data_IF_225290027066
#
_entry.id   IF_225290027066
#
_cell.length_a   1.000
_cell.length_b   1.000
_cell.length_c   1.000
_cell.angle_alpha   90.00
_cell.angle_beta   90.00
_cell.angle_gamma   90.00
#
_symmetry.space_group_name_H-M   'P 1'
#
loop_
_entity.id
_entity.type
_entity.pdbx_description
1 polymer ?
#
# COMPACT_ATOMS: atom_id res chain seq x y z
N UNK A 1 9.37 11.38 -18.98
CA UNK A 1 9.58 9.81 -19.00
C UNK A 1 10.21 9.33 -18.05
N UNK A 2 9.95 8.40 -17.48
CA UNK A 2 10.71 7.33 -16.29
C UNK A 2 11.61 6.57 -17.22
N UNK A 3 12.97 5.87 -17.58
CA UNK A 3 13.25 5.46 -17.99
C UNK A 3 14.52 4.83 -17.34
N UNK A 4 14.25 3.31 -17.13
CA UNK A 4 15.05 2.54 -16.34
C UNK A 4 15.63 1.32 -16.43
N UNK A 5 16.38 0.78 -16.44
CA UNK A 5 17.06 -0.82 -16.93
C UNK A 5 15.95 -1.38 -15.90
N UNK A 6 15.31 -1.41 -14.78
CA UNK A 6 14.16 -1.92 -13.84
C UNK A 6 13.45 -0.59 -13.36
N UNK A 7 12.11 -1.50 -13.60
CA UNK A 7 11.21 -0.52 -12.58
C UNK A 7 11.34 -1.02 -10.79
N UNK A 8 12.26 -2.15 -10.74
CA UNK A 8 12.39 -2.33 -9.60
C UNK A 8 13.19 -1.66 -8.93
N UNK A 9 13.16 -1.32 -7.63
CA UNK A 9 14.63 -0.01 -7.03
C UNK A 9 15.50 -1.30 -6.60
N UNK A 10 16.61 -0.90 -6.47
CA UNK A 10 17.34 -2.01 -5.34
C UNK A 10 17.64 -1.24 -3.90
N UNK A 11 18.05 -1.97 -2.40
CA UNK A 11 17.88 -1.21 -1.80
C UNK A 11 19.15 -0.15 -1.36
N UNK A 12 20.06 -0.18 -2.52
CA UNK A 12 21.31 0.74 -2.72
C UNK A 12 20.45 1.80 -3.24
N UNK A 13 19.50 1.70 -4.05
CA UNK A 13 18.45 3.34 -4.76
C UNK A 13 17.71 3.65 -3.52
N UNK A 14 16.88 2.58 -2.85
CA UNK A 14 16.03 3.55 -1.83
C UNK A 14 16.99 4.06 -0.67
N UNK A 15 17.97 3.68 -0.09
CA UNK A 15 18.74 4.34 0.56
C UNK A 15 19.22 5.30 0.32
N UNK A 16 19.54 5.59 -1.20
CA UNK A 16 20.25 7.11 -1.59
C UNK A 16 18.75 7.87 -1.75
N UNK A 17 17.58 7.54 -2.34
CA UNK A 17 16.51 8.45 -2.09
C UNK A 17 16.20 8.43 -0.77
N UNK A 18 15.91 8.06 -0.19
CA UNK A 18 16.00 8.15 1.60
C UNK A 18 16.92 9.08 2.04
N UNK A 19 18.07 9.15 1.87
CA UNK A 19 18.71 10.29 2.14
C UNK A 19 18.93 11.99 1.35
N UNK A 20 17.70 11.91 0.40
CA UNK A 20 17.23 13.26 -0.23
C UNK A 20 16.62 13.51 0.63
N UNK A 21 15.32 12.96 1.42
CA UNK A 21 14.54 13.44 2.55
C UNK A 21 15.29 14.10 3.53
N UNK A 22 14.72 15.81 3.74
CA UNK A 22 14.71 16.28 4.60
C UNK A 22 14.45 15.76 5.68
N UNK A 23 15.35 16.17 7.10
CA UNK A 23 15.33 15.58 7.99
C UNK A 23 14.30 15.40 8.61
N UNK A 24 13.14 16.63 8.94
CA UNK A 24 12.25 17.43 9.51
C UNK A 24 10.93 16.11 9.21
N UNK A 25 10.99 16.15 7.05
CA UNK A 25 9.89 15.73 6.57
C UNK A 25 10.44 14.05 7.07
N UNK A 26 11.15 13.45 7.38
CA UNK A 26 11.73 12.01 7.36
C UNK A 26 10.90 11.78 8.90
N UNK A 27 11.13 12.64 9.98
CA UNK A 27 10.29 13.00 11.21
C UNK A 27 8.62 12.33 11.31
N UNK A 28 8.38 13.72 10.45
CA UNK A 28 7.14 13.55 10.38
C UNK A 28 6.39 12.50 9.65
N UNK A 29 6.77 11.77 8.59
CA UNK A 29 6.86 10.15 8.55
C UNK A 29 6.71 9.37 9.17
N UNK A 30 8.05 9.33 10.27
CA UNK A 30 8.10 8.07 11.30
C UNK A 30 6.67 8.74 12.31
N UNK A 31 6.77 10.00 12.84
CA UNK A 31 5.63 10.10 13.48
C UNK A 31 3.87 9.87 12.68
N UNK A 32 3.74 10.10 11.61
CA UNK A 32 2.67 9.93 11.23
C UNK A 32 2.35 8.22 11.45
N UNK A 33 3.22 7.33 10.94
CA UNK A 33 3.49 5.81 10.82
C UNK A 33 3.16 5.53 12.16
N UNK A 34 3.43 6.13 13.25
CA UNK A 34 3.87 5.42 14.52
C UNK A 34 2.00 5.36 14.87
N UNK A 35 0.66 6.56 14.90
CA UNK A 35 0.23 6.60 15.01
C UNK A 35 -0.72 5.58 14.13
N UNK A 36 -0.67 5.56 12.74
CA UNK A 36 -1.50 4.54 11.99
C UNK A 36 -1.10 3.25 12.47
N UNK A 37 -0.02 2.95 13.11
CA UNK A 37 0.51 1.61 13.14
C UNK A 37 -0.03 1.84 14.34
N UNK A 38 0.06 2.34 15.69
CA UNK A 38 -0.59 2.33 16.99
C UNK A 38 -2.39 2.27 16.61
N UNK A 39 -3.06 1.86 15.92
CA UNK A 39 -4.18 2.17 15.72
C UNK A 39 -4.84 0.84 14.89
N UNK A 40 -3.59 0.77 14.19
CA UNK A 40 -3.96 -0.76 13.33
C UNK A 40 -3.75 -1.85 14.05
N UNK A 41 -2.41 -1.96 14.98
CA UNK A 41 -2.31 -2.91 15.78
C UNK A 41 -3.52 -3.20 16.59
N UNK A 42 -4.33 -2.03 17.25
CA UNK A 42 -5.59 -1.99 17.95
C UNK A 42 -6.55 -2.34 17.16
N UNK A 43 -6.62 -1.91 15.94
CA UNK A 43 -7.76 -2.91 14.68
C UNK A 43 -7.65 -4.40 14.62
N UNK A 44 -6.29 -4.88 14.45
CA UNK A 44 -5.92 -6.13 14.25
C UNK A 44 -6.25 -7.02 15.52
N UNK A 45 -5.90 -6.73 16.84
CA UNK A 45 -6.10 -6.98 18.00
C UNK A 45 -7.34 -7.09 18.68
N UNK A 46 -8.38 -6.90 17.85
CA UNK A 46 -9.85 -6.80 18.22
C UNK A 46 -10.41 -7.72 16.92
N UNK A 47 -9.82 -8.62 15.88
CA UNK A 47 -10.02 -9.33 15.38
C UNK A 47 -9.44 -10.59 15.94
N UNK A 48 -10.88 -11.24 16.46
CA UNK A 48 -10.21 -12.49 17.77
C UNK A 48 -10.98 -14.11 16.96
N UNK A 49 -10.31 -14.80 16.42
CA UNK A 49 -10.64 -16.43 16.01
C UNK A 49 -11.67 -16.84 16.88
N UNK A 50 -12.89 -17.05 16.39
CA UNK A 50 -13.91 -17.72 16.81
C UNK A 50 -13.91 -19.02 16.79
N UNK A 51 -14.26 -20.24 17.85
CA UNK A 51 -14.44 -21.69 17.53
C UNK A 51 -15.12 -22.10 18.72
N UNK A 52 -16.78 -22.34 18.42
CA UNK A 52 -17.78 -22.69 19.55
C UNK A 52 -18.18 -24.23 18.89
N UNK A 53 -18.73 -24.97 20.03
CA UNK A 53 -19.43 -25.94 20.18
C UNK A 53 -21.17 -25.94 19.39
N UNK A 54 -21.94 -26.03 18.53
CA UNK A 54 -23.17 -25.27 18.55
C UNK A 54 -24.07 -26.13 18.99
N UNK A 55 -24.02 -27.71 18.51
CA UNK A 55 -24.59 -28.94 19.09
C UNK A 55 -23.48 -29.63 19.45
N UNK A 56 -23.86 -31.10 20.46
CA UNK A 56 -23.00 -32.10 20.64
C UNK A 56 -22.16 -32.62 19.39
N UNK A 57 -20.79 -32.39 19.38
CA UNK A 57 -20.03 -32.84 18.23
C UNK A 57 -20.01 -32.04 17.01
N UNK A 58 -20.68 -30.88 17.21
CA UNK A 58 -20.70 -29.75 15.90
C UNK A 58 -19.85 -28.52 16.36
N UNK A 59 -18.84 -28.40 15.92
CA UNK A 59 -17.83 -27.62 15.95
C UNK A 59 -17.82 -26.71 14.70
N UNK A 60 -18.32 -24.98 15.18
CA UNK A 60 -18.09 -24.37 13.73
C UNK A 60 -17.36 -22.96 14.27
N UNK A 61 -16.60 -22.63 13.05
CA UNK A 61 -15.67 -21.21 13.95
C UNK A 61 -15.16 -20.78 12.30
N UNK A 62 -14.56 -19.20 12.78
CA UNK A 62 -13.88 -18.57 11.89
C UNK A 62 -11.79 -18.33 12.21
N UNK A 63 -11.55 -18.08 10.93
CA UNK A 63 -9.79 -17.76 11.43
C UNK A 63 -9.28 -16.56 11.25
N UNK A 64 -8.86 -15.42 11.06
CA UNK A 64 -8.77 -14.10 10.80
C UNK A 64 -6.85 -14.94 9.99
N UNK A 65 -6.81 -14.61 8.67
CA UNK A 65 -5.75 -15.44 8.11
C UNK A 65 -5.37 -14.12 7.40
N UNK A 66 -4.34 -13.46 7.49
CA UNK A 66 -3.59 -12.85 6.18
C UNK A 66 -3.77 -13.50 4.84
N UNK A 67 -3.69 -12.54 3.93
CA UNK A 67 -3.62 -12.79 2.50
C UNK A 67 -1.96 -13.12 2.39
N UNK A 68 -1.64 -13.96 0.87
CA UNK A 68 -0.19 -14.44 1.27
C UNK A 68 0.56 -12.85 0.44
N UNK A 69 0.01 -12.16 -0.15
CA UNK A 69 0.92 -11.35 -0.77
C UNK A 69 -0.05 -9.96 -1.29
N UNK A 70 0.45 -9.09 -1.02
CA UNK A 70 -0.49 -7.47 -1.16
C UNK A 70 0.10 -6.48 -2.53
N UNK A 71 -0.48 -6.16 -3.42
CA UNK A 71 0.06 -5.00 -3.98
C UNK A 71 -0.24 -3.32 -3.69
N UNK A 72 0.74 -2.93 -3.33
CA UNK A 72 -0.05 -1.19 -2.75
C UNK A 72 -0.21 -0.14 -3.59
N UNK A 73 -0.94 0.24 -4.61
CA UNK A 73 -0.65 1.16 -5.45
C UNK A 73 -0.38 2.73 -4.04
N UNK A 74 0.36 3.17 -4.69
CA UNK A 74 0.56 4.78 -3.72
C UNK A 74 1.30 5.72 -5.15
N UNK A 75 -0.47 6.85 -5.14
CA UNK A 75 -0.18 7.78 -6.21
C UNK A 75 0.65 8.76 -6.47
N UNK A 76 1.28 9.11 -6.73
CA UNK A 76 2.44 10.12 -6.74
C UNK A 76 2.47 10.96 -8.03
N UNK A 77 1.60 10.83 -9.04
CA UNK A 77 2.24 11.19 -10.46
C UNK A 77 1.49 13.01 -10.42
N UNK A 78 0.87 13.09 -9.90
CA UNK A 78 0.56 14.81 -9.87
C UNK A 78 0.85 15.38 -8.28
N UNK A 79 0.70 14.53 -7.29
CA UNK A 79 1.13 15.06 -5.96
C UNK A 79 1.38 13.58 -5.06
N UNK A 80 2.74 13.84 -4.40
CA UNK A 80 2.97 12.85 -3.91
C UNK A 80 2.49 12.54 -2.43
N UNK A 81 1.46 11.57 -2.89
CA UNK A 81 1.22 10.72 -1.69
C UNK A 81 1.40 10.34 -0.69
N UNK A 82 2.32 11.09 0.26
CA UNK A 82 2.98 9.61 1.25
C UNK A 82 2.08 9.07 2.11
N UNK A 83 0.58 10.00 2.65
CA UNK A 83 0.08 9.03 3.71
C UNK A 83 -0.78 8.00 2.87
N UNK A 84 -0.77 7.89 1.62
CA UNK A 84 -1.64 6.84 0.70
C UNK A 84 -0.41 5.49 1.25
N UNK A 85 0.80 5.60 1.38
CA UNK A 85 1.79 4.25 1.98
C UNK A 85 1.55 4.32 3.60
N UNK A 86 1.29 4.83 4.13
CA UNK A 86 1.00 4.69 5.71
C UNK A 86 -0.48 4.56 5.69
N UNK A 87 -1.32 4.76 4.86
CA UNK A 87 -2.74 3.47 4.92
C UNK A 87 -2.67 2.32 4.11
N UNK A 88 -1.99 2.03 3.55
CA UNK A 88 -1.74 0.60 2.47
C UNK A 88 -0.34 -0.36 2.82
N UNK A 89 0.65 0.03 2.60
CA UNK A 89 2.07 -0.34 3.29
C UNK A 89 2.02 -1.01 4.61
N UNK A 90 2.19 -0.01 5.05
CA UNK A 90 1.78 -0.06 6.79
C UNK A 90 1.05 -0.94 7.67
N UNK A 91 -0.11 -0.56 7.13
CA UNK A 91 -1.50 -1.48 7.54
C UNK A 91 -1.48 -3.03 7.37
N UNK A 92 -0.88 -3.02 5.64
CA UNK A 92 -0.42 -4.71 4.98
C UNK A 92 0.47 -5.35 6.00
N UNK A 93 1.73 -4.47 6.37
CA UNK A 93 2.88 -4.86 7.06
C UNK A 93 1.67 -5.46 8.92
N UNK A 94 1.21 -4.35 9.53
CA UNK A 94 0.73 -4.48 10.35
C UNK A 94 -0.61 -6.03 10.59
N UNK A 95 -1.32 -5.87 9.55
CA UNK A 95 -2.03 -7.69 9.05
C UNK A 95 -1.61 -8.68 9.18
N UNK A 96 0.12 -8.60 8.97
CA UNK A 96 0.89 -9.52 8.91
C UNK A 96 1.10 -10.17 7.49
N UNK A 97 0.96 -9.77 6.15
CA UNK A 97 1.19 -10.06 5.33
C UNK A 97 2.53 -10.26 4.66
N UNK A 98 2.81 -11.40 4.24
CA UNK A 98 4.26 -12.00 4.47
C UNK A 98 5.13 -11.03 3.40
N UNK A 99 4.42 -10.91 1.99
CA UNK A 99 4.72 -10.33 0.93
C UNK A 99 4.08 -8.61 0.43
N UNK A 100 4.75 -7.66 0.69
CA UNK A 100 4.01 -6.42 0.02
C UNK A 100 4.86 -5.55 -0.66
N UNK A 101 4.22 -5.61 -2.28
CA UNK A 101 4.85 -4.50 -3.30
C UNK A 101 4.00 -3.46 -2.99
N UNK A 102 4.89 -2.38 -3.34
CA UNK A 102 4.22 -1.27 -3.39
C UNK A 102 4.73 -0.65 -4.85
N UNK A 103 3.90 -0.18 -5.71
CA UNK A 103 3.83 0.84 -7.16
C UNK A 103 3.74 1.75 -6.71
N UNK A 104 4.52 3.07 -7.18
CA UNK A 104 4.16 4.30 -7.16
C UNK A 104 4.70 5.03 -8.86
N UNK A 105 4.07 5.56 -9.35
CA UNK A 105 4.35 6.17 -10.13
C UNK A 105 5.55 7.06 -10.39
N UNK A 106 6.26 7.81 -11.23
CA UNK A 106 7.52 9.17 -11.24
C UNK A 106 6.39 10.15 -10.72
N UNK A 107 7.35 10.96 -10.26
CA UNK A 107 6.95 12.41 -10.40
C UNK A 107 7.98 13.10 -10.71
N UNK A 108 7.54 13.89 -11.64
CA UNK A 108 8.61 14.92 -12.68
C UNK A 108 9.24 13.66 -13.55
N UNK A 109 9.44 12.81 -13.35
CA UNK A 109 10.64 11.68 -14.34
C UNK A 109 11.14 11.08 -13.43
N UNK A 110 10.94 11.30 -11.98
CA UNK A 110 11.98 10.50 -10.97
C UNK A 110 11.16 9.99 -10.07
N UNK A 111 11.41 8.86 -9.43
CA UNK A 111 11.29 8.40 -8.04
C UNK A 111 11.30 9.40 -7.13
N UNK A 112 9.75 10.13 -6.19
CA UNK A 112 9.50 11.24 -5.18
C UNK A 112 10.40 10.44 -4.12
N UNK A 113 11.29 10.97 -3.64
CA UNK A 113 12.59 10.47 -2.39
C UNK A 113 11.29 10.03 -0.59
N UNK A 114 10.41 11.00 -0.51
CA UNK A 114 9.51 11.16 0.49
C UNK A 114 8.73 9.72 0.22
N UNK A 115 7.93 9.32 -0.76
CA UNK A 115 7.08 8.56 -0.81
C UNK A 115 8.11 7.05 -0.74
N UNK A 116 8.98 7.40 -1.39
CA UNK A 116 10.24 5.91 -1.20
C UNK A 116 9.84 5.74 0.11
N UNK A 117 10.40 6.75 0.91
CA UNK A 117 11.08 6.55 2.23
C UNK A 117 9.67 6.03 2.71
N UNK A 118 8.60 6.61 3.24
CA UNK A 118 6.92 5.99 3.42
C UNK A 118 7.03 4.73 2.63
N UNK A 119 7.12 4.41 2.05
CA UNK A 119 6.63 2.85 1.72
C UNK A 119 7.40 2.24 2.19
N UNK A 120 8.87 2.09 2.32
CA UNK A 120 10.41 1.48 3.33
C UNK A 120 10.33 1.44 4.48
N UNK A 121 9.89 2.64 4.91
CA UNK A 121 9.50 2.61 6.54
C UNK A 121 8.20 2.12 6.76
N UNK A 122 7.33 1.83 5.95
CA UNK A 122 5.69 1.53 6.21
C UNK A 122 5.88 -0.31 5.89
N UNK A 123 7.12 -0.81 6.01
CA UNK A 123 7.59 -2.35 5.55
C UNK A 123 7.14 -2.52 4.19
N UNK A 124 7.38 -1.87 2.88
CA UNK A 124 7.33 -3.15 1.45
C UNK A 124 8.54 -3.13 1.63
N UNK A 125 8.61 -5.15 0.90
CA UNK A 125 9.27 -5.64 0.54
C UNK A 125 9.70 -5.38 -0.59
N UNK A 126 9.04 -4.86 -1.69
CA UNK A 126 9.78 -4.86 -3.12
C UNK A 126 8.78 -3.40 -3.44
N UNK A 127 9.78 -2.58 -3.75
CA UNK A 127 9.11 -1.19 -4.51
C UNK A 127 9.50 -0.72 -5.92
N UNK A 128 8.46 -0.60 -6.30
CA UNK A 128 8.38 -0.02 -8.12
C UNK A 128 8.07 1.20 -8.45
N UNK A 129 8.98 1.34 -9.25
CA UNK A 129 8.41 2.93 -9.54
C UNK A 129 7.60 2.34 -11.08
N UNK A 130 6.80 2.60 -11.04
CA UNK A 130 5.93 1.98 -11.94
C UNK A 130 4.34 2.38 -11.62
N UNK A 131 3.83 3.33 -12.63
CA UNK A 131 2.45 3.95 -12.39
C UNK A 131 1.25 3.52 -13.55
N UNK A 132 -0.06 3.87 -12.91
CA UNK A 132 -1.38 4.11 -13.88
C UNK A 132 -1.68 2.41 -13.58
N UNK A 133 -2.58 2.09 -15.00
CA UNK A 133 -3.28 0.68 -15.11
C UNK A 133 -1.65 -0.16 -15.03
N UNK A 134 -0.77 0.09 -15.78
CA UNK A 134 0.47 -0.85 -16.04
C UNK A 134 0.78 -1.50 -14.29
N UNK A 135 0.86 -0.59 -13.65
CA UNK A 135 1.12 -0.80 -12.16
C UNK A 135 0.23 -2.59 -11.93
N UNK A 136 -1.17 -1.35 -11.67
CA UNK A 136 -2.26 -2.66 -11.27
C UNK A 136 -2.15 -3.89 -12.41
N UNK A 137 -2.26 -3.94 -13.68
CA UNK A 137 -2.12 -4.94 -14.59
C UNK A 137 -0.64 -5.88 -13.90
N UNK A 138 0.46 -5.06 -13.93
CA UNK A 138 1.11 -5.96 -13.48
C UNK A 138 1.64 -6.51 -12.18
N UNK A 139 1.03 -5.99 -10.63
CA UNK A 139 0.56 -6.82 -9.81
C UNK A 139 -0.35 -8.09 -9.42
N UNK A 140 -1.11 -7.64 -10.57
CA UNK A 140 -2.56 -8.46 -10.64
C UNK A 140 -1.75 -9.49 -11.25
N UNK A 141 -1.76 -9.89 -12.71
CA UNK A 141 -0.93 -10.33 -13.30
C UNK A 141 0.18 -11.30 -13.52
N UNK A 142 0.88 -10.31 -12.90
CA UNK A 142 2.71 -10.33 -13.02
C UNK A 142 3.31 -10.62 -14.01
N UNK A 143 4.54 -10.24 -14.13
CA UNK A 143 5.36 -10.39 -15.43
C UNK A 143 7.20 -10.77 -14.73
N UNK A 144 8.07 -10.83 -16.36
CA UNK A 144 9.32 -11.54 -15.53
C UNK A 144 9.65 -11.13 -14.57
N UNK A 145 9.37 -9.94 -14.18
CA UNK A 145 10.41 -9.47 -13.22
C UNK A 145 9.08 -9.37 -11.65
N UNK A 146 8.01 -9.14 -11.82
CA UNK A 146 7.08 -9.05 -10.55
C UNK A 146 6.15 -10.21 -10.41
N UNK A 147 6.26 -11.01 -9.70
CA UNK A 147 5.58 -12.06 -9.58
C UNK A 147 3.89 -11.73 -9.45
N UNK A 148 3.08 -12.07 -9.39
CA UNK A 148 1.12 -11.54 -9.08
C UNK A 148 1.51 -11.36 -7.55
N UNK A 149 -0.10 -10.49 -6.90
CA UNK A 149 -0.09 -10.50 -5.57
C UNK A 149 -1.64 -11.04 -5.31
N UNK A 150 -1.85 -11.37 -4.27
CA UNK A 150 -3.25 -11.96 -4.25
C UNK A 150 -4.34 -11.39 -4.06
N UNK A 151 -3.97 -9.68 -3.49
CA UNK A 151 -4.52 -8.77 -3.30
C UNK A 151 -4.45 -7.25 -3.50
N UNK A 152 -5.26 -6.12 -4.29
CA UNK A 152 -4.68 -5.14 -5.07
C UNK A 152 -5.29 -4.17 -4.02
N UNK A 153 -4.73 -3.09 -3.35
CA UNK A 153 -5.03 -2.10 -2.04
C UNK A 153 -4.39 -0.76 -3.04
N UNK A 154 -5.39 0.50 -2.47
CA UNK A 154 -4.85 1.67 -2.61
C UNK A 154 -5.38 2.53 -3.46
N UNK A 155 -5.92 3.95 -3.51
CA UNK A 155 -6.61 4.71 -3.99
C UNK A 155 -5.86 4.70 -5.32
N UNK A 156 -6.98 5.84 -6.52
CA UNK A 156 -5.83 5.83 -7.65
C UNK A 156 -7.22 6.67 -8.92
N UNK A 157 -6.59 7.21 -10.26
CA UNK A 157 -7.89 7.91 -10.92
C UNK A 157 -8.76 7.24 -11.53
N UNK A 158 -9.65 7.44 -12.47
CA UNK A 158 -10.53 6.81 -12.65
C UNK A 158 -10.13 5.41 -13.34
N UNK A 159 -8.68 5.24 -14.14
CA UNK A 159 -8.28 4.24 -15.16
C UNK A 159 -8.08 2.98 -14.31
N UNK A 160 -7.03 3.63 -13.03
CA UNK A 160 -6.58 2.58 -11.84
C UNK A 160 -7.83 1.94 -11.53
N UNK A 161 -9.22 2.45 -10.96
CA UNK A 161 -10.89 2.28 -10.20
C UNK A 161 -10.86 1.31 -11.64
N UNK A 162 -10.95 1.53 -12.57
CA UNK A 162 -11.69 0.82 -13.91
C UNK A 162 -10.64 -0.81 -13.61
N UNK A 163 -9.37 -0.73 -14.10
CA UNK A 163 -8.30 -1.36 -14.35
C UNK A 163 -8.98 -2.75 -13.00
N UNK A 164 -8.98 -1.98 -11.33
CA UNK A 164 -9.29 -2.74 -10.54
C UNK A 164 -10.57 -3.00 -10.92
N UNK A 165 -11.59 -2.99 -10.97
CA UNK A 165 -13.17 -3.43 -11.36
C UNK A 165 -12.73 -4.49 -12.48
N UNK A 166 -12.30 -4.53 -13.60
CA UNK A 166 -11.86 -5.55 -14.29
C UNK A 166 -11.44 -7.01 -14.19
N UNK A 167 -10.11 -6.69 -12.88
CA UNK A 167 -9.25 -7.41 -12.03
C UNK A 167 -10.12 -8.54 -11.14
N UNK A 168 -11.27 -7.51 -10.71
CA UNK A 168 -11.60 -8.34 -9.50
C UNK A 168 -12.38 -9.73 -9.73
N UNK A 169 -12.36 -10.60 -8.86
CA UNK A 169 -12.28 -11.39 -8.97
C UNK A 169 -11.09 -13.20 -9.55
N UNK A 170 -10.05 -12.28 -10.47
CA UNK A 170 -8.89 -12.81 -10.46
C UNK A 170 -8.23 -12.30 -9.38
N UNK A 171 -7.98 -11.49 -8.64
CA UNK A 171 -7.04 -10.99 -7.60
C UNK A 171 -8.34 -10.15 -6.58
N UNK A 172 -8.03 -9.90 -5.30
CA UNK A 172 -8.46 -9.48 -4.49
C UNK A 172 -8.42 -8.35 -4.70
N UNK A 173 -9.80 -7.18 -4.08
CA UNK A 173 -9.41 -5.91 -4.20
C UNK A 173 -9.91 -5.34 -2.77
N UNK A 174 -9.42 -3.95 -2.18
CA UNK A 174 -9.65 -3.23 -1.25
C UNK A 174 -11.19 -2.82 -1.34
N UNK A 175 -11.49 -2.19 -2.15
CA UNK A 175 -12.89 -1.35 -2.31
C UNK A 175 -12.95 -0.62 -3.91
N UNK A 176 -14.45 -0.26 -4.50
CA UNK A 176 -14.01 0.57 -5.64
C UNK A 176 -14.34 1.90 -4.93
N UNK A 177 -14.29 2.76 -4.66
CA UNK A 177 -14.06 4.04 -4.50
C UNK A 177 -15.18 4.82 -5.45
N UNK A 178 -16.28 5.50 -4.93
CA UNK A 178 -17.06 6.22 -5.32
C UNK A 178 -17.21 7.64 -4.92
N UNK A 179 -18.03 8.49 -5.19
CA UNK A 179 -17.91 10.16 -4.68
C UNK A 179 -17.61 10.07 -2.90
N UNK A 180 -16.56 11.10 -2.76
CA UNK A 180 -16.35 11.48 -1.43
C UNK A 180 -16.48 12.70 -0.75
N UNK A 181 -17.15 12.82 0.02
CA UNK A 181 -17.48 13.69 0.79
C UNK A 181 -16.27 14.42 1.76
N UNK A 182 -15.61 15.71 1.41
CA UNK A 182 -14.57 15.72 2.11
C UNK A 182 -14.33 17.63 3.24
N UNK A 183 -14.23 16.77 4.64
CA UNK A 183 -14.28 18.23 5.30
C UNK A 183 -13.09 18.62 5.42
N UNK A 184 -12.47 19.76 5.39
CA UNK A 184 -11.64 20.40 5.97
C UNK A 184 -11.48 20.97 6.97
N UNK A 185 -11.01 20.71 8.27
CA UNK A 185 -10.46 21.54 9.39
C UNK A 185 -9.15 22.17 9.60
N UNK A 186 -9.53 23.84 9.55
CA UNK A 186 -8.33 24.40 9.79
C UNK A 186 -8.07 25.70 10.69
N UNK A 187 -7.38 26.26 11.41
CA UNK A 187 -7.38 27.16 12.20
C UNK A 187 -5.96 27.91 11.96
N UNK A 188 -5.89 29.10 12.58
CA UNK A 188 -4.88 29.79 12.35
C UNK A 188 -3.35 28.90 12.28
N UNK A 189 -3.13 27.94 12.54
CA UNK A 189 -1.89 27.61 12.46
C UNK A 189 -1.53 26.64 11.34
N UNK A 190 -2.53 26.81 10.38
CA UNK A 190 -2.45 25.88 8.93
C UNK A 190 -3.48 26.59 7.59
#
# INVERSE_FOLDING_TARGET
NYTAESFRLSPEQIEELIAQVAPKDLEDIKFAQAQVRRFAQAQRASMTDVEIETMPGVILGHKNIPVQSVGCYVPAGKFPMVASAHMSVLTASVAGVPRIVACTPPFQGAPNPAVIAAMHLGGAHEIYVLGGIQAVGAMAIGTESLEPVHMLVGPGNAYVAEAKRQLYGRVGIDLFAGPTETMVIADETV
#
